data_IF_059656326502
#
_entry.id   IF_059656326502
#
_cell.length_a   1.000
_cell.length_b   1.000
_cell.length_c   1.000
_cell.angle_alpha   90.00
_cell.angle_beta   90.00
_cell.angle_gamma   90.00
#
_symmetry.space_group_name_H-M   'P 1'
#
loop_
_entity.id
_entity.type
_entity.pdbx_description
1 polymer ?
#
# COMPACT_ATOMS: atom_id res chain seq x y z
N UNK A 1 -1.10 1.76 5.11
CA UNK A 1 -0.57 0.54 4.40
C UNK A 1 -1.01 -0.45 3.71
N UNK A 2 -0.74 -1.01 2.66
CA UNK A 2 -1.56 -2.24 2.14
C UNK A 2 0.07 -3.04 1.68
N UNK A 3 -0.71 -4.66 1.69
CA UNK A 3 0.54 -5.45 1.46
C UNK A 3 1.51 -4.76 0.26
N UNK A 4 2.64 -4.40 0.74
CA UNK A 4 3.71 -4.38 0.18
C UNK A 4 3.72 -5.61 -1.42
N UNK A 5 3.51 -6.85 -0.71
CA UNK A 5 3.88 -8.08 -2.04
C UNK A 5 2.38 -8.43 -2.60
N UNK A 6 1.65 -7.70 -2.28
CA UNK A 6 -0.06 -8.20 -3.20
C UNK A 6 -0.12 -6.88 -4.28
N UNK A 7 0.42 -5.97 -3.80
CA UNK A 7 -0.62 -4.15 -4.31
C UNK A 7 0.15 -3.34 -4.81
N UNK A 8 1.52 -3.23 -4.06
CA UNK A 8 2.74 -2.09 -4.08
C UNK A 8 3.08 -2.30 -5.20
N UNK A 9 4.04 -2.96 -5.84
CA UNK A 9 5.42 -2.89 -6.24
C UNK A 9 4.69 -2.69 -8.04
N UNK A 10 4.24 -3.58 -8.26
CA UNK A 10 4.02 -3.84 -9.85
C UNK A 10 3.28 -2.27 -10.22
N UNK A 11 2.91 -1.20 -8.96
CA UNK A 11 2.58 -0.16 -9.01
C UNK A 11 3.76 0.95 -9.37
N UNK A 12 4.87 0.99 -8.38
CA UNK A 12 6.06 1.41 -8.44
C UNK A 12 6.75 1.77 -10.12
N UNK A 13 7.10 0.20 -10.56
CA UNK A 13 7.56 0.17 -11.47
C UNK A 13 6.57 0.47 -13.17
N UNK A 14 5.62 0.43 -13.02
CA UNK A 14 4.22 0.92 -13.82
C UNK A 14 4.18 2.31 -14.03
N UNK A 15 4.74 2.96 -12.65
CA UNK A 15 4.89 4.26 -12.35
C UNK A 15 6.13 4.78 -13.03
N UNK A 16 7.19 4.46 -13.02
CA UNK A 16 8.10 4.30 -13.60
C UNK A 16 8.26 4.53 -15.14
N UNK A 17 7.56 3.32 -15.38
CA UNK A 17 7.40 2.98 -17.08
C UNK A 17 6.53 4.10 -17.77
N UNK A 18 5.73 4.81 -16.71
CA UNK A 18 5.05 6.27 -17.52
C UNK A 18 5.50 6.99 -17.02
N UNK A 19 7.00 7.24 -16.53
CA UNK A 19 7.96 8.64 -16.39
C UNK A 19 9.22 7.63 -17.44
N UNK A 20 8.92 7.23 -18.77
CA UNK A 20 10.01 6.43 -19.37
C UNK A 20 11.28 6.08 -18.89
N UNK A 21 11.51 5.92 -17.51
CA UNK A 21 12.61 5.28 -16.88
C UNK A 21 13.16 3.49 -17.69
N UNK A 22 14.53 3.80 -18.18
CA UNK A 22 14.78 2.72 -19.04
C UNK A 22 14.99 1.84 -18.67
N UNK A 23 15.19 1.99 -17.10
CA UNK A 23 15.20 0.24 -16.49
C UNK A 23 13.92 -0.22 -16.19
N UNK A 24 13.00 0.48 -15.96
CA UNK A 24 11.37 -0.16 -15.72
C UNK A 24 11.03 -0.22 -17.21
N UNK A 25 11.70 0.04 -18.24
CA UNK A 25 11.06 -0.35 -19.96
C UNK A 25 11.82 -2.27 -20.17
N UNK A 26 12.70 -1.93 -19.51
CA UNK A 26 13.28 -2.77 -20.20
C UNK A 26 14.39 -4.77 -19.76
N UNK A 27 13.18 -3.90 -18.37
CA UNK A 27 13.54 -5.14 -17.42
C UNK A 27 12.12 -5.57 -17.06
N UNK A 28 11.56 -7.07 -16.67
CA UNK A 28 10.36 -7.35 -16.15
C UNK A 28 10.61 -7.12 -14.51
N UNK A 29 9.47 -7.30 -14.18
CA UNK A 29 9.53 -6.80 -12.70
C UNK A 29 9.95 -7.83 -11.66
N UNK A 30 9.81 -8.85 -12.26
CA UNK A 30 10.78 -10.15 -11.28
C UNK A 30 12.32 -9.84 -11.63
N UNK A 31 12.83 -9.50 -12.24
CA UNK A 31 14.21 -9.16 -12.85
C UNK A 31 14.64 -8.04 -12.14
N UNK A 32 13.64 -6.90 -12.13
CA UNK A 32 14.01 -5.85 -11.01
C UNK A 32 13.74 -6.04 -9.58
N UNK A 33 13.44 -6.90 -8.62
CA UNK A 33 13.28 -7.54 -7.57
C UNK A 33 14.16 -8.53 -7.49
N UNK A 34 14.68 -9.24 -8.31
CA UNK A 34 15.72 -10.12 -7.85
C UNK A 34 17.04 -9.99 -8.20
N UNK A 35 17.40 -8.47 -8.76
CA UNK A 35 18.41 -7.87 -9.32
C UNK A 35 19.74 -8.32 -8.01
N UNK A 36 20.57 -8.94 -8.55
CA UNK A 36 22.16 -8.94 -7.26
C UNK A 36 23.00 -8.05 -7.59
N UNK A 37 24.02 -7.80 -6.80
CA UNK A 37 25.16 -7.30 -6.81
C UNK A 37 25.76 -7.14 -8.08
N UNK A 38 25.59 -7.84 -8.83
CA UNK A 38 26.57 -8.09 -10.27
C UNK A 38 25.40 -7.29 -11.33
N UNK A 39 24.18 -6.94 -10.99
CA UNK A 39 23.30 -5.96 -11.77
C UNK A 39 24.11 -4.53 -11.83
N UNK A 40 23.32 -4.16 -13.05
CA UNK A 40 23.89 -2.37 -13.58
C UNK A 40 23.44 -1.72 -12.25
N UNK A 41 24.04 -0.39 -11.90
CA UNK A 41 23.62 0.61 -10.76
C UNK A 41 22.15 1.31 -10.84
N UNK A 42 21.84 1.07 -12.25
CA UNK A 42 20.95 1.57 -12.46
C UNK A 42 19.57 0.68 -11.86
N UNK A 43 19.57 -0.85 -12.52
CA UNK A 43 18.89 -1.63 -12.18
C UNK A 43 18.80 -1.90 -10.49
N UNK A 44 19.98 -2.04 -10.00
CA UNK A 44 19.72 -1.86 -8.23
C UNK A 44 19.54 -0.51 -7.90
N UNK A 45 19.51 0.66 -8.17
CA UNK A 45 18.62 2.10 -8.10
C UNK A 45 17.47 1.55 -7.60
N UNK A 46 16.73 1.23 -9.12
CA UNK A 46 15.08 0.70 -9.40
C UNK A 46 14.37 -0.36 -8.62
N UNK A 47 15.57 -1.02 -8.39
CA UNK A 47 15.26 -2.47 -7.31
C UNK A 47 15.19 -1.65 -5.64
N UNK A 48 16.11 -0.93 -5.50
CA UNK A 48 15.72 -0.16 -4.34
C UNK A 48 14.70 0.95 -4.15
N UNK A 49 14.25 1.45 -4.91
CA UNK A 49 12.85 2.24 -5.14
C UNK A 49 11.84 1.50 -5.07
N UNK A 50 12.03 0.34 -5.87
CA UNK A 50 11.12 -0.71 -5.62
C UNK A 50 10.54 -1.01 -4.35
N UNK A 51 11.61 -1.46 -3.72
CA UNK A 51 11.59 -2.60 -2.52
C UNK A 51 11.42 -1.90 -0.76
N UNK A 52 12.47 -0.38 -0.58
CA UNK A 52 12.45 -0.16 0.57
C UNK A 52 11.30 0.60 0.85
N UNK A 53 10.60 1.34 0.35
CA UNK A 53 9.42 1.76 1.08
C UNK A 53 8.39 0.75 0.99
N UNK A 54 8.69 -0.22 0.76
CA UNK A 54 7.56 -1.63 1.46
C UNK A 54 8.15 -1.96 2.85
N UNK A 55 9.57 -1.36 3.59
CA UNK A 55 9.95 -1.48 4.84
C UNK A 55 9.31 -1.05 5.97
N UNK A 56 8.24 -0.82 6.35
CA UNK A 56 7.03 -0.32 6.96
C UNK A 56 7.75 0.39 8.51
N UNK A 57 8.01 -0.53 8.92
CA UNK A 57 8.45 -0.63 10.78
C UNK A 57 9.55 -0.05 10.28
N UNK A 58 10.82 0.23 9.36
CA UNK A 58 11.73 1.53 9.77
C UNK A 58 11.63 2.65 9.43
N UNK A 59 10.44 2.69 8.51
CA UNK A 59 10.17 4.17 8.10
C UNK A 59 9.14 4.41 9.24
N UNK A 60 8.26 3.56 10.17
CA UNK A 60 7.21 4.33 11.01
C UNK A 60 8.65 4.86 12.58
N UNK A 61 9.49 3.45 12.40
CA UNK A 61 10.27 4.00 13.58
C UNK A 61 11.05 5.66 13.81
N UNK A 62 11.63 6.40 12.49
CA UNK A 62 11.60 7.32 12.10
C UNK A 62 10.90 7.95 12.35
N UNK A 63 9.65 8.14 11.97
CA UNK A 63 8.36 8.80 12.38
C UNK A 63 8.26 8.69 13.74
N UNK A 64 8.29 7.80 14.55
CA UNK A 64 8.39 7.87 16.20
C UNK A 64 9.50 8.77 17.14
N UNK A 65 10.70 8.95 16.15
CA UNK A 65 11.33 9.96 16.88
C UNK A 65 11.30 11.40 17.08
N UNK A 66 9.98 11.74 16.51
CA UNK A 66 9.78 13.16 16.57
C UNK A 66 8.06 13.27 16.87
N UNK A 67 7.42 12.00 16.96
CA UNK A 67 5.82 12.06 17.28
C UNK A 67 5.54 10.68 18.02
N UNK A 68 4.64 11.31 19.22
CA UNK A 68 4.34 10.25 20.04
C UNK A 68 3.26 8.89 19.46
N UNK A 69 3.50 8.03 19.40
CA UNK A 69 2.37 6.86 18.73
C UNK A 69 0.66 7.33 18.53
N UNK A 70 0.73 8.00 19.42
CA UNK A 70 -1.02 8.39 19.71
C UNK A 70 -1.40 9.47 18.63
N UNK A 71 -0.13 10.31 17.93
CA UNK A 71 -0.22 11.52 16.99
C UNK A 71 -0.73 10.32 16.03
N UNK A 72 0.22 8.87 16.00
CA UNK A 72 -0.27 8.79 14.32
C UNK A 72 -1.01 7.37 14.21
N UNK A 73 -1.86 7.69 13.18
CA UNK A 73 -3.06 7.06 12.73
C UNK A 73 -2.84 6.02 11.39
N UNK A 74 -2.87 4.34 11.72
CA UNK A 74 -2.27 3.79 10.57
C UNK A 74 -3.82 3.50 10.06
N UNK A 75 -3.57 3.75 8.73
CA UNK A 75 -4.91 3.86 7.59
C UNK A 75 -4.48 2.13 7.15
N UNK A 76 -5.64 1.27 7.37
CA UNK A 76 -5.36 0.32 6.42
C UNK A 76 -5.90 0.17 4.94
N UNK A 77 -5.17 -0.01 4.18
CA UNK A 77 -5.61 0.69 2.65
C UNK A 77 -6.26 -0.63 2.02
N UNK A 78 -6.29 -1.65 2.34
CA UNK A 78 -6.59 -2.69 1.68
C UNK A 78 -8.42 -2.60 2.19
N UNK A 79 -8.59 -2.11 3.56
CA UNK A 79 -9.83 -2.05 4.09
C UNK A 79 -10.15 -0.24 3.18
N UNK A 80 -9.50 0.43 3.28
CA UNK A 80 -9.29 1.69 2.60
C UNK A 80 -10.25 1.75 0.79
N UNK A 81 -9.75 0.54 0.42
CA UNK A 81 -10.23 0.50 -0.85
C UNK A 81 -11.76 -0.22 -0.91
N UNK A 82 -12.12 -1.35 -0.29
CA UNK A 82 -13.14 -1.80 0.22
C UNK A 82 -14.23 -1.24 0.58
N UNK A 83 -14.56 -0.57 1.93
CA UNK A 83 -14.75 -0.05 2.86
C UNK A 83 -14.10 1.38 3.13
N UNK A 84 -14.51 2.64 1.70
CA UNK A 84 -13.76 3.84 2.72
C UNK A 84 -14.63 4.77 3.45
N UNK A 85 -16.00 4.54 4.10
CA UNK A 85 -16.31 4.82 5.11
C UNK A 85 -15.88 4.68 5.61
N UNK A 86 -16.46 3.09 6.33
CA UNK A 86 -15.61 2.60 7.93
C UNK A 86 -14.01 3.53 8.21
N UNK A 87 -13.27 3.44 6.91
CA UNK A 87 -12.12 3.96 7.61
C UNK A 87 -11.67 5.48 7.93
N UNK A 88 -12.52 6.17 6.84
CA UNK A 88 -12.89 7.74 7.11
C UNK A 88 -13.36 8.12 8.07
N UNK A 89 -14.19 6.88 8.75
CA UNK A 89 -14.84 7.38 10.35
C UNK A 89 -13.77 7.60 11.29
N UNK A 90 -13.67 6.17 11.07
CA UNK A 90 -12.17 6.48 12.03
C UNK A 90 -11.14 7.78 11.73
N UNK A 91 -10.59 7.92 10.79
CA UNK A 91 -10.00 9.18 10.79
C UNK A 91 -10.47 10.65 11.22
N UNK A 92 -11.93 10.91 11.01
CA UNK A 92 -12.46 11.57 11.26
C UNK A 92 -12.70 11.47 13.57
N UNK A 93 -13.03 10.29 13.79
CA UNK A 93 -12.61 10.38 15.61
C UNK A 93 -11.71 10.77 15.67
N UNK A 94 -10.37 10.42 15.11
CA UNK A 94 -8.63 10.53 15.72
C UNK A 94 -8.51 12.08 14.79
N UNK A 95 -9.18 13.08 14.49
CA UNK A 95 -8.81 14.11 14.02
C UNK A 95 -9.80 14.95 14.93
N UNK A 96 -10.89 14.65 15.58
CA UNK A 96 -12.04 15.05 16.61
C UNK A 96 -12.84 16.21 15.55
N UNK A 97 -13.17 15.75 14.37
CA UNK A 97 -13.87 16.10 13.60
C UNK A 97 -15.10 16.40 14.22
N UNK A 98 -16.02 17.72 14.19
CA UNK A 98 -17.09 17.77 14.53
C UNK A 98 -17.65 18.87 13.51
N UNK A 99 -19.00 18.72 13.04
CA UNK A 99 -19.98 17.85 13.28
C UNK A 99 -19.16 16.43 12.09
N UNK A 100 -19.77 15.02 12.67
CA UNK A 100 -19.01 14.20 11.66
C UNK A 100 -20.00 14.24 10.52
N UNK A 101 -19.08 13.81 8.96
CA UNK A 101 -19.46 13.98 8.19
C UNK A 101 -20.24 12.63 7.54
N UNK A 102 -21.02 12.61 7.10
CA UNK A 102 -21.64 11.17 6.69
C UNK A 102 -21.20 11.08 5.17
N UNK A 103 -20.43 9.82 5.30
CA UNK A 103 -19.56 9.42 4.32
C UNK A 103 -20.53 8.01 3.13
N UNK A 104 -21.33 7.94 4.04
CA UNK A 104 -22.21 6.52 3.14
C UNK A 104 -22.97 7.99 2.07
N UNK A 105 -23.76 8.74 2.77
CA UNK A 105 -24.11 9.72 1.54
C UNK A 105 -23.45 10.37 0.58
N UNK A 106 -22.13 10.55 0.72
CA UNK A 106 -21.20 11.27 0.36
C UNK A 106 -20.34 10.45 -0.77
N UNK A 107 -20.42 8.94 -0.61
CA UNK A 107 -19.82 8.43 -1.35
C UNK A 107 -20.86 7.42 -2.27
N UNK A 108 -19.90 6.74 -3.49
CA UNK A 108 -20.80 5.78 -4.61
C UNK A 108 -19.36 4.68 -4.84
N UNK A 109 -20.12 3.31 -5.33
CA UNK A 109 -19.04 2.47 -6.08
C UNK A 109 -19.01 3.03 -7.36
N UNK A 110 -18.04 2.93 -8.54
CA UNK A 110 -18.34 3.46 -9.43
C UNK A 110 -17.69 1.53 -10.55
N UNK A 111 -18.46 0.68 -10.63
CA UNK A 111 -18.62 -0.72 -11.13
C UNK A 111 -17.13 -0.29 -12.30
N UNK A 112 -17.78 1.06 -12.85
CA UNK A 112 -16.46 0.57 -14.35
C UNK A 112 -15.05 1.26 -14.28
N UNK A 113 -15.09 2.22 -12.69
CA UNK A 113 -13.96 2.04 -12.31
C UNK A 113 -13.28 1.12 -11.83
N UNK A 114 -14.32 0.23 -11.07
CA UNK A 114 -13.91 -0.42 -10.06
C UNK A 114 -13.39 -0.11 -8.57
N UNK A 115 -13.76 1.28 -8.47
CA UNK A 115 -12.90 2.38 -7.34
C UNK A 115 -14.48 3.07 -6.69
N UNK A 116 -14.62 3.38 -5.33
CA UNK A 116 -15.48 4.53 -4.74
C UNK A 116 -14.94 5.76 -5.63
N UNK A 117 -16.15 6.81 -5.15
CA UNK A 117 -15.77 8.04 -6.14
C UNK A 117 -16.91 8.82 -4.97
N UNK A 118 -16.09 9.96 -5.47
CA UNK A 118 -17.63 11.02 -4.80
C UNK A 118 -19.05 11.41 -5.53
N UNK A 119 -19.77 11.33 -4.51
CA UNK A 119 -21.44 11.41 -5.33
C UNK A 119 -21.70 13.06 -5.43
N UNK A 120 -22.28 13.23 -6.52
CA UNK A 120 -22.39 14.94 -6.71
C UNK A 120 -23.79 14.83 -6.93
N UNK A 121 -24.74 15.77 -6.40
CA UNK A 121 -26.44 15.37 -6.35
C UNK A 121 -27.07 15.65 -8.17
N UNK A 122 -26.31 16.41 -8.94
CA UNK A 122 -26.55 16.46 -10.11
C UNK A 122 -25.93 15.86 -11.33
N UNK A 123 -25.31 14.81 -11.30
CA UNK A 123 -24.85 14.02 -11.91
C UNK A 123 -23.28 13.03 -12.09
N UNK A 124 -22.19 12.33 -13.02
CA UNK A 124 -22.08 11.41 -12.89
C UNK A 124 -20.70 11.94 -11.56
N UNK A 125 -20.79 10.57 -10.75
CA UNK A 125 -19.79 10.61 -9.66
C UNK A 125 -18.45 11.35 -9.87
N UNK A 126 -17.83 11.83 -9.18
CA UNK A 126 -16.69 12.63 -9.52
C UNK A 126 -15.15 11.88 -8.65
N UNK A 127 -14.76 10.44 -9.74
CA UNK A 127 -13.75 9.50 -9.37
C UNK A 127 -12.03 10.38 -9.40
N UNK A 128 -12.02 9.75 -9.14
CA UNK A 128 -10.25 10.09 -8.76
C UNK A 128 -9.69 10.10 -10.14
N UNK A 129 -8.74 10.68 -10.76
CA UNK A 129 -8.16 10.74 -12.13
C UNK A 129 -7.73 9.67 -12.63
N UNK A 130 -7.19 9.74 -13.99
CA UNK A 130 -6.28 8.07 -14.57
C UNK A 130 -5.20 8.01 -13.75
N UNK A 131 -4.91 8.36 -13.49
CA UNK A 131 -3.42 8.33 -12.67
C UNK A 131 -3.50 7.43 -11.26
N UNK A 132 -5.12 6.95 -10.73
CA UNK A 132 -5.27 6.61 -9.72
C UNK A 132 -6.11 5.45 -9.89
N UNK A 133 -5.58 4.48 -9.65
CA UNK A 133 -6.32 2.58 -9.49
C UNK A 133 -6.00 2.55 -11.09
N UNK A 134 -4.28 2.75 -11.60
CA UNK A 134 -4.42 2.11 -12.67
C UNK A 134 -4.04 0.41 -12.48
N UNK A 135 -4.66 -0.29 -13.83
CA UNK A 135 -4.69 -1.53 -13.79
C UNK A 135 -3.15 -1.96 -14.27
N UNK A 136 -2.95 -3.03 -13.30
CA UNK A 136 -1.68 -3.78 -13.93
C UNK A 136 -1.63 -4.66 -14.50
N UNK A 137 -1.02 -5.44 -15.05
CA UNK A 137 -0.98 -7.34 -14.98
C UNK A 137 -1.09 -7.85 -13.70
N UNK A 138 -1.33 -9.24 -14.09
CA UNK A 138 -1.07 -10.25 -12.51
C UNK A 138 0.31 -10.15 -12.27
N UNK A 139 0.64 -10.39 -11.05
CA UNK A 139 1.93 -10.96 -10.53
C UNK A 139 2.29 -11.46 -11.16
N UNK A 140 3.42 -12.33 -11.72
CA UNK A 140 3.45 -13.41 -11.35
C UNK A 140 3.85 -14.59 -10.30
N UNK A 141 3.62 -16.13 -10.10
CA UNK A 141 3.45 -16.47 -9.23
C UNK A 141 4.91 -16.56 -8.19
N UNK A 142 6.05 -16.77 -8.78
CA UNK A 142 7.10 -16.10 -8.70
C UNK A 142 8.05 -15.21 -7.79
N UNK A 143 7.23 -14.40 -8.78
CA UNK A 143 7.78 -12.44 -8.06
C UNK A 143 6.96 -12.74 -6.90
N UNK A 144 5.63 -13.15 -6.55
CA UNK A 144 5.09 -12.97 -5.49
C UNK A 144 5.76 -13.95 -4.65
N UNK A 145 5.93 -14.88 -4.87
CA UNK A 145 6.60 -15.91 -3.90
C UNK A 145 7.98 -15.34 -3.20
N UNK A 146 8.76 -14.34 -4.17
CA UNK A 146 10.08 -13.78 -3.56
C UNK A 146 9.76 -12.66 -2.92
N UNK A 147 8.60 -11.80 -3.65
CA UNK A 147 8.25 -10.86 -2.28
C UNK A 147 7.71 -10.94 -0.66
N UNK A 148 6.71 -12.25 -1.17
CA UNK A 148 6.39 -12.93 0.67
C UNK A 148 7.93 -13.07 1.60
N UNK A 149 8.15 -13.70 0.70
CA UNK A 149 9.66 -14.18 1.11
C UNK A 149 10.64 -12.84 2.10
N UNK A 150 10.38 -12.08 0.81
CA UNK A 150 11.65 -10.70 1.25
C UNK A 150 10.93 -10.17 2.32
N UNK A 151 9.75 -9.65 2.33
CA UNK A 151 8.79 -9.08 3.07
C UNK A 151 8.55 -10.10 4.73
N UNK A 152 9.06 -11.09 4.83
CA UNK A 152 8.73 -11.51 5.88
C UNK A 152 8.83 -11.36 7.04
N UNK A 153 10.27 -10.87 7.29
CA UNK A 153 10.86 -10.26 8.63
C UNK A 153 10.42 -8.99 8.51
N UNK A 154 10.30 -8.23 7.52
CA UNK A 154 9.72 -7.00 8.08
C UNK A 154 8.06 -6.61 8.11
N UNK A 155 7.38 -7.69 7.99
CA UNK A 155 6.12 -7.79 8.51
C UNK A 155 5.83 -8.27 9.68
N UNK A 156 6.88 -9.28 10.19
CA UNK A 156 6.44 -9.60 11.88
C UNK A 156 7.35 -8.15 12.75
N UNK A 157 8.52 -7.58 12.11
CA UNK A 157 9.26 -6.36 12.73
C UNK A 157 7.85 -5.47 12.73
N UNK A 158 7.55 -5.11 11.53
CA UNK A 158 5.72 -4.08 11.53
C UNK A 158 5.00 -4.01 12.95
N UNK A 159 4.84 -6.12 12.65
CA UNK A 159 3.58 -6.55 14.09
C UNK A 159 3.85 -6.20 15.01
N UNK A 160 4.97 -6.34 15.63
CA UNK A 160 5.68 -6.59 16.87
C UNK A 160 5.95 -5.27 17.44
N UNK A 161 5.75 -3.95 16.24
CA UNK A 161 6.26 -2.60 16.58
C UNK A 161 4.69 -2.19 17.00
N UNK A 162 3.70 -2.18 15.86
CA UNK A 162 2.38 -1.79 15.79
C UNK A 162 1.39 -2.23 17.17
N UNK A 163 1.94 -4.06 17.78
CA UNK A 163 1.65 -4.36 19.00
C UNK A 163 2.22 -3.51 20.09
N UNK A 164 3.44 -2.61 20.45
CA UNK A 164 4.27 -2.28 21.44
C UNK A 164 3.98 -1.09 21.29
N UNK A 165 2.80 -0.16 20.41
CA UNK A 165 2.36 1.30 20.18
C UNK A 165 1.06 1.04 20.79
N UNK A 166 0.50 0.05 20.65
CA UNK A 166 -1.03 -0.13 21.03
C UNK A 166 -2.00 0.05 19.69
N UNK A 167 -0.97 0.21 18.78
CA UNK A 167 -1.77 0.41 17.60
C UNK A 167 -3.23 -0.50 17.30
N UNK A 168 -3.88 -0.71 15.79
CA UNK A 168 -4.66 -1.58 15.50
C UNK A 168 -3.80 -1.69 14.14
N UNK A 169 -4.04 -3.17 14.36
CA UNK A 169 -3.40 -4.31 13.13
C UNK A 169 -3.86 -3.76 11.88
N UNK A 170 -3.67 -3.84 10.53
CA UNK A 170 -3.88 -3.64 9.72
C UNK A 170 -4.52 -5.31 9.20
N UNK A 171 -5.65 -5.64 8.66
CA UNK A 171 -6.53 -6.84 7.85
C UNK A 171 -5.37 -8.10 7.21
N UNK A 172 -4.65 -6.92 6.11
CA UNK A 172 -3.38 -7.81 5.23
C UNK A 172 -1.92 -8.26 6.51
N UNK A 173 -2.40 -7.86 7.09
CA UNK A 173 -0.34 -7.78 8.33
C UNK A 173 -0.77 -9.26 8.74
N UNK A 174 -1.91 -9.41 9.29
CA UNK A 174 -3.10 -10.33 10.01
C UNK A 174 -2.81 -12.12 9.08
N UNK A 175 -3.55 -11.67 8.35
CA UNK A 175 -3.34 -12.62 7.25
C UNK A 175 -1.77 -13.30 6.64
N UNK A 176 -1.33 -12.07 6.37
CA UNK A 176 0.41 -12.83 5.65
C UNK A 176 1.08 -13.53 6.86
N UNK A 177 0.90 -12.72 7.94
CA UNK A 177 1.62 -13.36 9.35
C UNK A 177 1.35 -14.73 9.78
N UNK A 178 -0.13 -15.17 9.74
CA UNK A 178 -0.65 -16.30 10.05
C UNK A 178 -0.23 -16.86 8.73
N UNK A 179 -0.40 -16.78 7.54
CA UNK A 179 -0.49 -17.60 6.59
C UNK A 179 1.08 -18.18 6.35
N UNK A 180 2.36 -17.65 6.84
CA UNK A 180 3.33 -18.03 7.02
C UNK A 180 4.10 -18.43 8.06
N UNK A 181 2.79 -18.84 9.20
CA UNK A 181 3.25 -20.07 10.13
C UNK A 181 2.52 -21.29 9.29
N UNK A 182 2.26 -21.47 8.85
CA UNK A 182 1.52 -22.46 8.39
C UNK A 182 2.16 -23.57 6.99
N UNK A 183 3.33 -22.36 6.37
CA UNK A 183 4.33 -23.01 5.89
C UNK A 183 5.72 -23.56 5.90
#
# INVERSE_FOLDING_TARGET
>A
MQSAAKSGHGRMRGHQRAHQDPAAINHTFHEVVTADSSASKELLTLQNRSLNPGTYATHLEHWLIHYQARQLHIVDGTLLRSNPVLVLDGIQRFLGVTPIFNYTQALVFDELKGFWCQRLEAGRPKCLGKSKGRKYPEMAPETRAFLTDFYREHNLELLRLLNRLGLALPSWLREEVQSSSWS
#
